data_IF_372973224853
#
_entry.id   IF_372973224853
#
_cell.length_a   1.000
_cell.length_b   1.000
_cell.length_c   1.000
_cell.angle_alpha   90.00
_cell.angle_beta   90.00
_cell.angle_gamma   90.00
#
_symmetry.space_group_name_H-M   'P 1'
#
loop_
_entity.id
_entity.type
_entity.pdbx_description
1 polymer ?
#
# COMPACT_ATOMS: atom_id res chain seq x y z
N UNK A 1 -9.97 0.11 28.18
CA UNK A 1 -8.80 0.24 27.82
C UNK A 1 -9.32 0.38 26.47
N UNK A 2 -9.82 1.27 25.33
CA UNK A 2 -10.04 1.20 24.19
C UNK A 2 -9.34 0.34 23.12
N UNK A 3 -9.87 -0.74 22.48
CA UNK A 3 -9.44 -1.34 21.04
C UNK A 3 -9.59 -0.85 19.67
N UNK A 4 -9.21 -1.11 18.83
CA UNK A 4 -8.94 -0.88 17.49
C UNK A 4 -9.14 -1.92 16.58
N UNK A 5 -10.08 -2.08 15.40
CA UNK A 5 -9.99 -3.40 14.63
C UNK A 5 -9.97 -2.41 13.33
N UNK A 6 -9.46 -3.39 12.81
CA UNK A 6 -8.52 -2.61 11.26
C UNK A 6 -9.17 -3.97 10.06
N UNK A 7 -9.86 -3.84 8.98
CA UNK A 7 -10.65 -4.98 8.60
C UNK A 7 -9.94 -4.34 7.13
N UNK A 8 -9.37 -5.59 6.58
CA UNK A 8 -8.70 -5.15 5.02
C UNK A 8 -10.47 -5.39 4.13
N UNK A 9 -10.56 -4.16 3.62
CA UNK A 9 -11.33 -4.53 2.56
C UNK A 9 -10.89 -4.66 0.68
N UNK A 10 -10.09 -4.27 0.90
CA UNK A 10 -9.19 -5.22 -0.41
C UNK A 10 -7.57 -5.66 0.04
N UNK A 11 -6.95 -6.68 -1.23
CA UNK A 11 -5.37 -7.09 -0.72
C UNK A 11 -4.95 -5.78 -0.47
N UNK A 12 -3.98 -6.27 1.08
CA UNK A 12 -3.19 -5.25 1.84
C UNK A 12 -1.78 -5.73 2.13
N UNK A 13 -1.15 -4.81 1.76
CA UNK A 13 0.55 -5.02 2.24
C UNK A 13 1.10 -3.72 2.38
N UNK A 14 1.21 -4.19 4.06
CA UNK A 14 2.20 -3.19 4.49
C UNK A 14 3.70 -4.05 5.09
N UNK A 15 4.58 -3.65 4.12
CA UNK A 15 6.14 -4.14 4.57
C UNK A 15 6.85 -3.72 5.09
N UNK A 16 7.68 -4.31 5.61
CA UNK A 16 9.13 -4.10 6.55
C UNK A 16 9.99 -3.74 5.58
N UNK A 17 10.27 -3.62 4.08
CA UNK A 17 11.23 -3.50 3.25
C UNK A 17 11.77 -4.98 3.02
N UNK A 18 11.51 -5.65 3.16
CA UNK A 18 11.60 -7.11 3.11
C UNK A 18 11.30 -7.98 2.06
N UNK A 19 11.96 -8.89 0.90
CA UNK A 19 11.18 -9.45 -0.35
C UNK A 19 12.01 -11.04 -0.08
N UNK A 20 10.71 -11.90 -0.22
CA UNK A 20 11.77 -13.66 -1.30
C UNK A 20 12.29 -13.07 -2.15
N UNK A 21 13.56 -13.46 -2.33
CA UNK A 21 14.40 -13.61 -3.39
C UNK A 21 14.00 -15.02 -4.24
N UNK A 22 14.22 -15.22 -5.68
CA UNK A 22 13.69 -15.97 -5.75
C UNK A 22 14.52 -17.36 -5.99
N UNK A 23 15.50 -17.67 -4.72
CA UNK A 23 16.42 -18.69 -4.15
C UNK A 23 15.76 -18.80 -2.33
N UNK A 24 15.05 -17.64 -2.28
CA UNK A 24 14.10 -18.26 -0.86
C UNK A 24 12.55 -18.93 -1.02
N UNK A 25 12.17 -19.09 -2.45
CA UNK A 25 11.41 -20.10 -2.07
C UNK A 25 11.19 -20.75 -3.36
N UNK A 26 10.22 -21.94 -3.57
CA UNK A 26 10.20 -22.77 -4.58
C UNK A 26 8.44 -22.86 -4.70
N UNK A 27 8.32 -22.34 -5.56
CA UNK A 27 6.69 -22.47 -6.21
C UNK A 27 6.27 -24.20 -6.59
N UNK A 28 5.41 -24.44 -6.11
CA UNK A 28 5.13 -25.80 -6.12
C UNK A 28 3.64 -26.48 -6.67
N UNK A 29 3.20 -26.39 -7.27
CA UNK A 29 1.63 -26.32 -7.72
C UNK A 29 1.68 -25.19 -7.74
N UNK A 30 0.14 -24.64 -6.51
CA UNK A 30 -0.05 -23.28 -6.11
C UNK A 30 0.53 -22.93 -5.46
N UNK A 31 0.86 -23.23 -5.08
CA UNK A 31 1.78 -22.55 -3.82
C UNK A 31 3.67 -22.23 -3.97
N UNK A 32 3.71 -20.84 -2.79
CA UNK A 32 4.94 -20.46 -2.78
C UNK A 32 5.34 -20.75 -1.41
N UNK A 33 6.62 -22.05 -1.75
CA UNK A 33 6.93 -22.92 -0.55
C UNK A 33 7.77 -22.07 0.04
N UNK A 34 7.94 -21.13 0.89
CA UNK A 34 9.59 -20.16 1.76
C UNK A 34 10.33 -21.25 2.11
N UNK A 35 11.83 -21.78 1.88
CA UNK A 35 12.13 -22.71 2.23
C UNK A 35 13.02 -21.88 3.71
N UNK A 36 13.03 -23.01 4.66
CA UNK A 36 13.94 -22.87 5.80
C UNK A 36 15.56 -23.11 5.45
N UNK A 37 16.09 -21.99 4.69
CA UNK A 37 17.36 -21.81 4.08
C UNK A 37 18.73 -22.27 5.50
N UNK A 38 18.25 -21.93 6.50
CA UNK A 38 19.39 -21.73 7.38
C UNK A 38 18.96 -23.47 7.97
N UNK A 39 17.96 -23.88 8.28
CA UNK A 39 17.76 -25.76 8.09
C UNK A 39 18.10 -26.99 7.65
N UNK A 40 18.34 -26.35 5.79
CA UNK A 40 18.81 -26.72 4.69
C UNK A 40 20.44 -26.59 5.13
N UNK A 41 20.77 -25.59 5.20
CA UNK A 41 22.63 -25.10 5.43
C UNK A 41 22.90 -26.18 6.16
N UNK A 42 22.22 -26.36 7.57
CA UNK A 42 23.11 -27.31 8.43
C UNK A 42 22.64 -28.42 8.23
N UNK A 43 21.81 -28.96 7.63
CA UNK A 43 21.91 -30.15 6.92
C UNK A 43 22.86 -30.88 6.25
N UNK A 44 23.16 -29.69 5.15
CA UNK A 44 23.85 -29.96 3.90
C UNK A 44 25.42 -29.54 4.65
N UNK A 45 25.61 -29.35 5.64
CA UNK A 45 26.97 -28.42 6.20
C UNK A 45 27.92 -30.02 6.48
N UNK A 46 27.10 -30.91 6.54
CA UNK A 46 27.33 -32.98 7.35
C UNK A 46 28.29 -33.09 6.05
N UNK A 47 27.82 -32.87 4.85
CA UNK A 47 27.96 -34.15 4.23
C UNK A 47 28.56 -33.52 2.78
N UNK A 48 28.91 -34.01 1.61
CA UNK A 48 29.49 -33.30 0.28
C UNK A 48 28.76 -33.26 -0.81
N UNK A 49 27.54 -32.77 -0.20
CA UNK A 49 26.24 -31.97 -1.32
C UNK A 49 26.52 -30.51 -0.75
N UNK A 50 27.08 -29.90 -0.14
CA UNK A 50 26.83 -28.79 -0.01
C UNK A 50 27.67 -27.79 -0.94
N UNK A 51 28.78 -28.16 -1.60
CA UNK A 51 29.19 -27.37 -2.35
C UNK A 51 28.20 -27.43 -3.78
N UNK A 52 27.49 -28.46 -4.04
CA UNK A 52 26.92 -28.89 -5.19
C UNK A 52 25.53 -27.38 -4.92
N UNK A 53 24.66 -27.46 -4.09
CA UNK A 53 23.61 -26.44 -3.39
C UNK A 53 24.19 -24.98 -3.60
N UNK A 54 25.72 -24.76 -2.84
CA UNK A 54 26.26 -23.63 -3.45
C UNK A 54 26.13 -22.68 -4.40
N UNK A 55 26.78 -23.92 -4.97
CA UNK A 55 27.34 -23.68 -6.72
C UNK A 55 25.46 -23.25 -7.45
N UNK A 56 24.47 -24.55 -7.06
CA UNK A 56 23.64 -23.99 -7.46
C UNK A 56 22.60 -22.77 -6.90
N UNK A 57 23.05 -22.55 -6.06
CA UNK A 57 22.64 -20.82 -5.62
C UNK A 57 23.21 -20.17 -6.11
N UNK A 58 24.62 -19.78 -6.67
CA UNK A 58 24.90 -19.07 -7.43
C UNK A 58 24.57 -18.78 -8.83
N UNK A 59 23.87 -19.62 -9.14
CA UNK A 59 23.46 -19.73 -10.65
C UNK A 59 22.09 -19.61 -11.54
N UNK A 60 21.38 -20.09 -10.06
CA UNK A 60 19.50 -19.93 -9.78
C UNK A 60 18.98 -18.23 -10.25
N UNK A 61 19.07 -18.11 -11.28
CA UNK A 61 17.72 -17.54 -11.83
C UNK A 61 16.21 -17.41 -10.77
N UNK A 62 16.27 -19.04 -10.37
CA UNK A 62 14.86 -19.36 -10.24
C UNK A 62 14.93 -21.16 -9.27
N UNK A 63 14.34 -21.22 -8.67
CA UNK A 63 14.66 -22.81 -8.19
C UNK A 63 13.54 -23.90 -8.80
N UNK A 64 14.42 -24.80 -9.48
CA UNK A 64 13.17 -25.60 -10.27
C UNK A 64 13.02 -27.50 -9.51
N UNK A 65 12.00 -27.59 -9.30
CA UNK A 65 11.54 -28.88 -8.94
C UNK A 65 12.40 -30.05 -8.98
N UNK A 66 12.94 -30.51 -9.97
CA UNK A 66 14.18 -31.38 -10.21
C UNK A 66 15.13 -31.35 -8.96
N UNK A 67 15.69 -30.52 -9.16
CA UNK A 67 17.26 -30.03 -8.20
C UNK A 67 16.54 -29.65 -6.64
N UNK A 68 15.15 -28.95 -6.25
CA UNK A 68 14.87 -28.35 -4.77
C UNK A 68 13.36 -29.06 -4.62
N UNK A 69 13.09 -29.95 -4.94
CA UNK A 69 11.28 -30.34 -5.02
C UNK A 69 11.08 -31.27 -3.40
N UNK A 70 12.37 -32.00 -3.11
CA UNK A 70 12.80 -32.32 -1.75
C UNK A 70 12.65 -31.37 -0.81
N UNK A 71 13.13 -30.43 -0.85
CA UNK A 71 13.69 -29.19 -0.38
C UNK A 71 12.80 -28.84 0.43
N UNK A 72 11.75 -28.50 -0.35
CA UNK A 72 10.14 -27.47 -0.92
C UNK A 72 9.62 -28.36 0.03
N UNK A 73 9.29 -29.95 -0.09
CA UNK A 73 8.43 -30.56 0.73
C UNK A 73 8.94 -30.74 2.08
N UNK A 74 10.03 -30.91 2.58
CA UNK A 74 10.92 -31.03 3.97
C UNK A 74 10.78 -30.00 4.74
N UNK A 75 11.11 -29.18 4.17
CA UNK A 75 12.05 -27.96 4.55
C UNK A 75 11.41 -26.60 4.33
N UNK A 76 10.09 -26.28 3.91
CA UNK A 76 9.36 -25.20 3.98
C UNK A 76 8.84 -24.92 4.72
N UNK A 77 9.54 -23.82 5.44
CA UNK A 77 9.38 -22.61 6.96
C UNK A 77 7.74 -22.61 6.55
N UNK A 78 7.10 -21.87 5.35
CA UNK A 78 5.92 -21.45 5.07
C UNK A 78 5.38 -21.79 4.06
N UNK A 79 4.21 -22.25 3.45
CA UNK A 79 3.24 -22.62 2.52
C UNK A 79 2.43 -21.29 2.35
N UNK A 80 2.34 -20.56 0.64
CA UNK A 80 1.66 -19.37 0.85
C UNK A 80 0.74 -19.87 -0.14
N UNK A 81 -0.42 -19.78 -0.43
CA UNK A 81 -0.96 -20.03 -1.19
C UNK A 81 -1.19 -18.83 -2.43
N UNK A 82 -0.86 -19.03 -4.22
CA UNK A 82 -1.67 -17.91 -4.98
C UNK A 82 -3.09 -17.53 -5.01
N UNK A 83 -3.15 -16.31 -4.96
CA UNK A 83 -4.82 -15.77 -4.77
C UNK A 83 -5.72 -17.04 -5.84
N UNK A 84 -4.90 -17.09 -6.72
CA UNK A 84 -5.34 -17.91 -8.32
C UNK A 84 -4.74 -18.90 -8.76
N UNK A 85 -4.53 -20.47 -8.96
CA UNK A 85 -3.98 -21.30 -9.31
C UNK A 85 -3.22 -20.89 -10.53
N UNK A 86 -3.61 -20.30 -12.02
CA UNK A 86 -3.53 -19.51 -12.63
C UNK A 86 -2.53 -18.63 -12.74
N UNK A 87 -1.80 -18.31 -11.68
CA UNK A 87 -0.70 -17.27 -11.38
C UNK A 87 0.72 -18.33 -11.46
N UNK A 88 0.33 -19.57 -11.57
CA UNK A 88 2.14 -20.66 -11.86
C UNK A 88 2.73 -20.30 -12.94
N UNK A 89 1.68 -20.28 -13.81
CA UNK A 89 2.14 -20.02 -15.21
C UNK A 89 2.33 -18.75 -15.37
N UNK A 90 2.49 -17.70 -14.71
CA UNK A 90 3.38 -16.45 -15.15
C UNK A 90 4.35 -16.23 -14.32
N UNK A 91 4.28 -16.85 -13.15
CA UNK A 91 5.65 -17.19 -12.65
C UNK A 91 6.54 -17.55 -13.05
N UNK A 92 5.99 -18.85 -14.37
CA UNK A 92 7.20 -19.82 -14.38
C UNK A 92 7.71 -18.87 -16.08
N UNK A 93 7.31 -18.07 -16.16
CA UNK A 93 7.25 -17.15 -17.72
C UNK A 93 7.82 -15.74 -17.26
N UNK A 94 7.71 -15.69 -16.01
CA UNK A 94 8.40 -14.34 -15.94
C UNK A 94 9.78 -14.19 -15.25
N UNK A 95 10.76 -13.07 -15.67
CA UNK A 95 11.90 -13.00 -15.59
C UNK A 95 12.69 -13.01 -13.91
N UNK A 96 14.04 -13.12 -13.80
CA UNK A 96 14.17 -13.15 -11.91
C UNK A 96 13.56 -11.72 -11.80
N UNK A 97 14.01 -10.71 -12.03
CA UNK A 97 13.56 -9.20 -11.37
C UNK A 97 12.08 -9.22 -10.92
N UNK A 98 11.19 -10.07 -11.84
CA UNK A 98 10.27 -9.55 -11.15
C UNK A 98 9.77 -11.07 -10.25
N UNK A 99 10.54 -11.58 -9.90
CA UNK A 99 10.25 -12.72 -8.62
C UNK A 99 10.92 -12.06 -7.41
N UNK A 100 11.03 -11.74 -7.33
CA UNK A 100 11.35 -10.76 -5.92
C UNK A 100 9.90 -10.20 -5.06
N UNK A 101 9.12 -11.21 -4.36
CA UNK A 101 8.13 -11.00 -3.47
C UNK A 101 8.52 -10.27 -2.35
N UNK A 102 7.45 -8.97 -2.78
CA UNK A 102 7.69 -8.60 -1.24
C UNK A 102 6.68 -8.92 -0.21
N UNK A 103 6.86 -8.62 1.01
CA UNK A 103 6.51 -9.68 2.24
C UNK A 103 6.17 -8.21 3.22
N UNK A 104 4.74 -9.12 4.06
CA UNK A 104 4.11 -8.16 4.77
C UNK A 104 5.01 -8.77 5.87
N UNK A 105 4.71 -6.96 6.90
CA UNK A 105 5.70 -6.78 8.15
C UNK A 105 5.41 -7.61 9.20
N UNK A 106 6.42 -8.37 9.74
CA UNK A 106 6.50 -9.78 10.26
C UNK A 106 7.58 -9.32 11.41
N UNK A 107 6.90 -9.87 12.80
CA UNK A 107 8.24 -9.86 13.74
C UNK A 107 8.32 -11.16 14.58
N UNK A 108 9.05 -11.44 15.42
CA UNK A 108 9.14 -13.19 15.93
C UNK A 108 8.17 -13.50 16.24
N UNK A 109 7.17 -13.00 16.35
CA UNK A 109 5.74 -13.88 16.29
C UNK A 109 4.89 -13.60 15.28
N UNK A 110 5.45 -13.36 14.23
CA UNK A 110 4.44 -13.68 13.05
C UNK A 110 4.12 -12.51 12.45
N UNK A 111 3.59 -12.37 11.31
CA UNK A 111 2.69 -11.24 10.74
C UNK A 111 1.93 -10.25 11.41
N UNK A 112 2.19 -8.94 11.78
CA UNK A 112 1.61 -7.86 12.13
C UNK A 112 1.11 -6.48 11.66
N UNK A 113 -0.17 -6.03 11.70
CA UNK A 113 0.12 -4.37 11.14
C UNK A 113 1.12 -3.35 12.15
N UNK A 114 1.99 -2.91 12.24
CA UNK A 114 2.36 -1.90 12.56
C UNK A 114 1.65 -0.32 12.62
N UNK A 115 1.25 -0.07 13.63
CA UNK A 115 0.79 1.50 14.43
C UNK A 115 0.55 2.41 13.44
N UNK A 116 2.09 2.72 12.86
CA UNK A 116 2.78 3.56 12.15
C UNK A 116 2.15 4.15 10.84
N UNK A 117 1.92 2.81 9.85
CA UNK A 117 1.26 2.76 8.92
C UNK A 117 -0.23 2.88 8.93
N UNK A 118 -1.12 2.97 10.15
CA UNK A 118 -2.36 3.65 10.39
C UNK A 118 -2.34 4.52 10.46
N UNK A 119 -1.52 5.21 11.34
CA UNK A 119 -0.54 6.84 11.54
C UNK A 119 -0.84 7.44 10.71
N UNK A 120 0.36 7.11 10.02
CA UNK A 120 0.29 7.40 8.80
C UNK A 120 -0.58 7.89 7.85
N UNK A 121 -1.48 7.09 7.24
CA UNK A 121 -2.45 6.74 6.39
C UNK A 121 -3.85 8.12 7.26
N UNK A 122 -3.96 7.80 8.27
CA UNK A 122 -4.58 9.16 9.42
C UNK A 122 -4.14 10.45 9.17
N UNK A 123 -2.91 10.68 9.29
CA UNK A 123 -1.95 12.12 8.94
C UNK A 123 -2.27 12.65 8.11
N UNK A 124 -2.23 11.85 6.60
CA UNK A 124 -2.22 12.02 5.35
C UNK A 124 -3.73 12.67 4.95
N UNK A 125 -4.98 12.41 5.66
CA UNK A 125 -6.16 12.39 5.72
C UNK A 125 -6.42 13.83 6.61
N UNK A 126 -5.64 14.18 7.76
CA UNK A 126 -5.83 15.52 8.33
C UNK A 126 -4.76 16.08 7.89
N UNK A 127 -3.97 16.22 7.05
CA UNK A 127 -3.69 17.20 6.38
C UNK A 127 -4.36 17.59 5.52
N UNK A 128 -4.90 16.91 4.43
CA UNK A 128 -5.73 17.09 3.11
C UNK A 128 -6.94 18.08 4.02
N UNK A 129 -7.75 17.30 4.80
CA UNK A 129 -8.35 18.36 5.64
C UNK A 129 -8.38 19.61 5.93
N UNK A 130 -7.47 20.31 5.92
CA UNK A 130 -6.73 20.99 6.89
C UNK A 130 -6.04 21.91 6.03
N UNK A 131 -5.96 21.78 4.53
CA UNK A 131 -5.11 22.61 3.93
C UNK A 131 -6.07 24.06 4.01
N UNK A 132 -5.44 24.93 3.72
CA UNK A 132 -6.25 26.58 2.77
C UNK A 132 -5.21 26.98 1.93
N UNK A 133 -5.91 28.37 1.87
CA UNK A 133 -5.09 29.19 0.81
C UNK A 133 -3.93 29.50 0.99
N UNK A 134 -3.06 29.59 -0.25
CA UNK A 134 -2.01 30.32 0.24
C UNK A 134 -0.58 29.01 0.46
N UNK A 135 -1.23 28.29 1.51
CA UNK A 135 -0.40 26.79 1.63
C UNK A 135 0.54 26.11 0.32
N UNK A 136 -0.18 26.04 -0.49
CA UNK A 136 0.43 25.50 -2.06
C UNK A 136 1.11 26.47 -1.86
N UNK A 137 1.15 27.40 -2.47
CA UNK A 137 2.02 29.19 -2.90
C UNK A 137 2.98 28.86 -1.93
N UNK A 138 2.70 28.67 -0.65
CA UNK A 138 4.18 28.95 0.29
C UNK A 138 4.76 27.95 0.13
N UNK A 139 4.23 26.37 -0.17
CA UNK A 139 5.55 25.50 -0.68
C UNK A 139 5.93 25.38 -2.30
N UNK A 140 5.74 26.05 -3.20
CA UNK A 140 6.58 26.13 -4.45
C UNK A 140 7.03 27.58 -4.27
N UNK A 141 6.95 28.43 -3.40
CA UNK A 141 8.38 29.56 -3.21
C UNK A 141 8.91 28.88 -2.57
N UNK A 142 9.05 28.17 -1.06
CA UNK A 142 10.30 27.11 -0.87
C UNK A 142 11.06 26.47 -1.77
N UNK A 143 10.17 25.56 -2.69
CA UNK A 143 10.89 24.77 -3.93
C UNK A 143 11.54 25.65 -4.66
N UNK A 144 11.16 26.62 -4.97
CA UNK A 144 12.00 27.90 -6.00
C UNK A 144 13.06 28.80 -5.15
N UNK A 145 13.24 28.08 -4.25
CA UNK A 145 14.43 28.77 -3.42
C UNK A 145 15.53 28.60 -3.82
N UNK A 146 17.09 29.29 -3.59
CA UNK A 146 18.15 28.46 -4.07
C UNK A 146 18.78 27.66 -4.24
N UNK A 147 18.37 27.00 -2.99
CA UNK A 147 18.22 25.74 -2.43
C UNK A 147 17.30 24.91 -2.15
N UNK A 148 16.73 23.84 -2.47
CA UNK A 148 15.66 22.79 -2.72
C UNK A 148 15.83 22.31 -1.82
N UNK A 149 14.67 22.23 -0.46
CA UNK A 149 14.47 21.66 0.92
C UNK A 149 14.42 20.42 0.33
N UNK A 150 15.14 18.89 1.62
CA UNK A 150 14.34 17.67 1.66
C UNK A 150 13.35 17.83 2.03
N UNK A 151 12.65 18.40 2.37
CA UNK A 151 11.05 18.82 2.62
C UNK A 151 10.27 19.74 2.90
N UNK A 152 9.91 19.98 1.31
CA UNK A 152 9.61 21.13 1.29
C UNK A 152 8.40 21.92 2.07
N UNK A 153 7.27 20.32 2.09
CA UNK A 153 6.18 20.85 2.56
C UNK A 153 6.03 20.92 4.49
N UNK A 154 7.02 20.42 4.76
CA UNK A 154 7.13 20.60 6.18
C UNK A 154 6.30 21.54 6.86
N UNK A 155 6.62 22.74 6.73
CA UNK A 155 5.88 23.50 6.94
C UNK A 155 4.53 23.57 6.72
N UNK A 156 3.95 23.06 5.82
CA UNK A 156 2.75 23.23 5.52
C UNK A 156 1.85 22.16 6.36
N UNK A 157 2.26 21.15 6.41
CA UNK A 157 2.32 20.12 7.57
C UNK A 157 2.08 20.64 9.00
N UNK A 158 2.88 21.31 9.39
CA UNK A 158 3.09 21.66 11.03
C UNK A 158 1.52 23.20 10.73
N UNK A 159 1.92 23.89 9.95
CA UNK A 159 0.59 24.85 9.74
C UNK A 159 -0.83 23.72 10.18
N UNK A 160 -1.04 22.83 9.22
CA UNK A 160 -2.01 22.02 9.27
C UNK A 160 -2.67 21.33 10.38
N UNK A 161 -1.75 20.93 11.40
CA UNK A 161 -2.21 19.95 12.13
C UNK A 161 -1.47 20.64 13.19
N UNK A 162 -0.66 21.52 13.12
CA UNK A 162 0.27 22.52 14.79
C UNK A 162 1.21 21.96 14.57
N UNK A 163 2.11 22.64 15.19
CA UNK A 163 3.55 22.30 15.67
C UNK A 163 3.37 21.44 16.68
N UNK A 164 4.97 20.55 17.10
CA UNK A 164 5.45 19.37 17.98
C UNK A 164 4.25 19.31 19.09
N UNK A 165 4.38 19.97 19.22
CA UNK A 165 3.75 20.14 20.91
C UNK A 165 2.09 20.16 20.72
N UNK A 166 2.11 20.75 19.99
CA UNK A 166 0.17 20.89 19.50
C UNK A 166 -0.13 20.25 18.34
N UNK A 167 0.42 19.35 18.07
CA UNK A 167 0.15 18.62 16.99
C UNK A 167 -1.30 17.56 17.34
N UNK A 168 -2.44 18.07 16.49
CA UNK A 168 -3.57 17.23 16.37
C UNK A 168 -3.63 16.10 16.25
N UNK A 169 -2.55 16.02 16.05
CA UNK A 169 -2.40 13.69 15.90
C UNK A 169 -1.76 12.80 17.24
N UNK A 170 -1.39 13.78 18.01
CA UNK A 170 -1.21 13.67 19.54
C UNK A 170 -2.35 13.11 20.10
N UNK A 171 -3.76 13.99 19.89
CA UNK A 171 -4.78 13.48 20.67
C UNK A 171 -4.92 11.79 20.83
N UNK A 172 -4.67 11.11 19.71
CA UNK A 172 -4.44 9.22 19.36
C UNK A 172 -3.22 8.91 19.42
N UNK A 173 -3.65 7.28 19.60
CA UNK A 173 -2.84 6.64 19.30
C UNK A 173 -3.27 5.21 19.02
N UNK A 174 -2.48 4.29 18.33
CA UNK A 174 -2.59 3.00 18.05
C UNK A 174 -1.23 2.31 18.49
N UNK A 175 -1.24 1.07 18.99
CA UNK A 175 -0.90 0.20 19.56
C UNK A 175 -0.46 -0.67 17.96
N UNK A 176 0.94 -1.65 17.52
CA UNK A 176 0.90 -2.23 16.83
C UNK A 176 0.01 -3.63 17.01
N UNK A 177 -1.12 -4.11 15.88
CA UNK A 177 -1.93 -5.33 16.16
C UNK A 177 -0.79 -6.36 16.53
N UNK A 178 -2.14 -7.02 17.49
CA UNK A 178 -1.45 -8.49 17.45
C UNK A 178 -1.11 -9.12 16.15
N UNK A 179 0.16 -10.29 16.25
CA UNK A 179 -0.11 -11.31 15.00
C UNK A 179 -0.64 -11.93 14.76
N UNK A 180 -0.97 -11.92 13.11
CA UNK A 180 -2.45 -13.28 12.78
C UNK A 180 -1.24 -14.06 12.35
N UNK A 181 -2.59 -14.97 12.17
CA UNK A 181 -2.01 -16.42 11.02
C UNK A 181 -1.49 -16.33 9.80
N UNK A 182 -0.70 -17.13 9.07
CA UNK A 182 0.31 -17.28 8.25
C UNK A 182 -1.02 -17.72 6.97
N UNK A 183 -2.36 -18.18 7.41
CA UNK A 183 -2.95 -18.68 6.41
C UNK A 183 -3.97 -17.05 5.90
N UNK A 184 -4.01 -16.13 6.59
CA UNK A 184 -4.72 -15.18 6.27
C UNK A 184 -3.53 -14.25 4.75
N UNK A 185 -3.17 -15.16 4.72
CA UNK A 185 -2.06 -14.06 3.54
C UNK A 185 -2.00 -14.94 2.09
N UNK A 186 -2.03 -14.50 1.23
CA UNK A 186 -2.13 -14.47 -0.51
C UNK A 186 -1.02 -14.08 -1.09
N UNK A 187 -0.18 -15.15 -2.07
CA UNK A 187 0.37 -13.83 -3.54
C UNK A 187 -0.45 -13.41 -4.13
N UNK A 188 -0.51 -12.32 -4.37
CA UNK A 188 -1.18 -11.95 -5.35
C UNK A 188 -0.62 -11.52 -6.73
N UNK A 189 -1.17 -11.18 -7.66
CA UNK A 189 -0.54 -11.15 -8.97
C UNK A 189 -1.11 -9.37 -9.48
N UNK A 190 -0.33 -8.49 -9.70
CA UNK A 190 -0.16 -7.08 -9.80
C UNK A 190 0.30 -6.82 -11.02
N UNK A 191 -0.52 -6.02 -11.65
CA UNK A 191 0.42 -5.25 -12.89
C UNK A 191 0.20 -3.84 -12.50
N UNK A 192 0.73 -3.01 -13.59
CA UNK A 192 0.90 -1.64 -13.43
C UNK A 192 0.28 -1.23 -14.64
N UNK A 193 -0.88 -0.94 -14.91
CA UNK A 193 -1.77 -0.20 -15.66
C UNK A 193 -0.97 1.63 -16.01
N UNK A 194 -1.49 1.68 -17.37
CA UNK A 194 -0.95 3.17 -17.55
C UNK A 194 -1.80 3.64 -18.84
N UNK A 195 -2.31 4.92 -19.02
CA UNK A 195 -2.93 5.52 -19.71
C UNK A 195 -1.77 5.71 -20.83
N UNK A 196 -2.54 6.11 -22.29
CA UNK A 196 -2.01 6.12 -23.19
C UNK A 196 -3.04 6.83 -24.40
N UNK A 197 -2.57 7.62 -25.50
CA UNK A 197 -2.74 8.78 -25.67
C UNK A 197 -3.84 7.65 -27.08
N UNK A 198 -5.07 7.85 -27.37
CA UNK A 198 -5.88 7.46 -28.39
C UNK A 198 -6.77 8.58 -29.38
N UNK A 199 -6.27 9.35 -29.74
CA UNK A 199 -7.23 10.32 -30.56
C UNK A 199 -7.17 11.12 -29.16
N UNK A 200 -8.42 11.77 -29.20
CA UNK A 200 -9.21 12.86 -28.40
C UNK A 200 -9.52 11.88 -26.77
N UNK A 201 -9.09 10.68 -26.60
CA UNK A 201 -9.55 9.46 -25.78
C UNK A 201 -8.40 9.42 -25.02
N UNK A 202 -8.54 8.44 -23.83
CA UNK A 202 -7.10 7.80 -23.51
C UNK A 202 -7.68 5.98 -23.35
N UNK A 203 -7.21 5.38 -23.71
CA UNK A 203 -6.90 4.18 -23.58
C UNK A 203 -6.21 3.50 -23.08
N UNK A 204 -6.32 1.93 -22.51
CA UNK A 204 -5.30 1.44 -20.96
C UNK A 204 -4.33 1.07 -21.99
N UNK A 205 -3.36 0.38 -21.52
CA UNK A 205 -2.32 -0.09 -21.39
C UNK A 205 -1.85 -0.88 -20.51
N UNK A 206 -0.63 -1.69 -20.71
CA UNK A 206 -0.04 -2.12 -19.42
C UNK A 206 1.73 -1.90 -19.20
N UNK A 207 2.07 -1.87 -18.08
CA UNK A 207 3.43 -1.76 -18.31
C UNK A 207 4.36 -2.91 -18.82
N UNK A 208 5.40 -2.88 -19.17
CA UNK A 208 6.14 -3.49 -19.75
C UNK A 208 8.14 -3.42 -19.44
N UNK A 209 8.06 -3.76 -18.50
CA UNK A 209 9.43 -3.40 -18.45
C UNK A 209 10.33 -4.25 -18.75
N UNK A 210 11.69 -3.49 -19.51
CA UNK A 210 11.90 -2.05 -19.91
C UNK A 210 11.14 -1.77 -21.02
N UNK A 211 10.73 -2.41 -22.19
CA UNK A 211 10.33 -2.16 -23.40
C UNK A 211 8.82 -1.11 -23.19
N UNK A 212 8.36 -0.89 -22.40
CA UNK A 212 7.47 0.32 -22.33
C UNK A 212 6.42 0.00 -22.06
N UNK A 213 5.07 -0.27 -22.52
CA UNK A 213 3.96 -0.44 -22.44
C UNK A 213 3.21 -1.54 -23.68
N UNK A 214 2.01 -2.33 -23.15
CA UNK A 214 1.54 -3.27 -24.01
C UNK A 214 -0.13 -3.01 -24.08
N UNK A 215 -0.82 -3.63 -25.06
CA UNK A 215 -2.17 -3.00 -25.26
C UNK A 215 -2.80 -3.47 -24.40
N UNK A 216 -3.84 -2.87 -23.73
CA UNK A 216 -4.32 -2.78 -22.76
C UNK A 216 -5.37 -4.17 -22.46
N UNK A 217 -5.90 -4.64 -23.84
CA UNK A 217 -6.39 -6.14 -23.88
C UNK A 217 -5.42 -7.62 -24.09
N UNK A 218 -3.87 -6.91 -23.73
CA UNK A 218 -2.76 -7.66 -23.40
C UNK A 218 -2.22 -7.93 -22.32
N UNK A 219 -3.10 -7.88 -21.48
CA UNK A 219 -2.37 -7.90 -19.80
C UNK A 219 -1.22 -8.68 -19.54
N UNK A 220 -1.41 -9.99 -19.80
CA UNK A 220 -0.56 -11.41 -19.93
C UNK A 220 1.19 -10.76 -20.75
N UNK A 221 0.95 -9.90 -21.55
CA UNK A 221 2.32 -9.41 -22.26
C UNK A 221 3.57 -8.37 -20.95
N UNK A 222 2.18 -7.92 -20.01
CA UNK A 222 3.21 -7.07 -19.54
C UNK A 222 3.78 -7.10 -18.56
N UNK A 223 4.32 -6.89 -17.96
CA UNK A 223 5.58 -7.32 -16.77
C UNK A 223 4.46 -7.56 -15.46
N UNK A 224 4.44 -8.53 -15.14
CA UNK A 224 4.24 -9.12 -13.59
C UNK A 224 4.68 -9.01 -12.45
N UNK A 225 4.15 -8.78 -11.57
CA UNK A 225 4.36 -8.50 -9.94
C UNK A 225 3.94 -9.24 -9.02
N UNK A 226 4.46 -10.09 -8.37
CA UNK A 226 3.96 -10.75 -7.55
C UNK A 226 4.16 -9.83 -5.49
N UNK A 227 3.23 -10.24 -5.00
CA UNK A 227 3.23 -9.81 -3.68
C UNK A 227 2.57 -11.00 -2.50
N UNK A 228 3.26 -10.94 -1.10
CA UNK A 228 2.23 -10.84 -0.42
C UNK A 228 1.32 -10.28 0.28
N UNK A 229 0.26 -10.51 0.45
CA UNK A 229 -0.78 -9.41 0.75
C UNK A 229 -1.90 -10.30 1.62
N UNK A 230 -2.25 -9.50 2.87
CA UNK A 230 -3.66 -10.08 3.62
C UNK A 230 -4.67 -9.83 3.04
N UNK A 231 -5.69 -11.02 2.64
CA UNK A 231 -6.77 -11.25 2.27
C UNK A 231 -8.31 -10.11 2.73
N UNK A 232 -8.56 -10.00 1.51
CA UNK A 232 -10.02 -9.08 2.15
C UNK A 232 -10.78 -9.56 2.94
N UNK A 233 -11.26 -9.30 4.46
CA UNK A 233 -11.86 -9.94 5.17
C UNK A 233 -11.30 -10.04 6.64
N UNK A 234 -9.74 -10.20 6.59
CA UNK A 234 -8.55 -9.69 6.90
C UNK A 234 -8.64 -9.08 8.30
N UNK A 235 -8.77 -9.32 9.26
CA UNK A 235 -8.77 -8.01 10.39
C UNK A 235 -7.46 -8.05 11.44
N UNK A 236 -7.06 -6.80 11.91
CA UNK A 236 -5.56 -6.22 12.78
C UNK A 236 -6.40 -6.10 13.91
N UNK A 237 -6.32 -6.03 15.29
CA UNK A 237 -6.20 -5.48 16.12
C UNK A 237 -5.74 -5.07 17.23
N UNK A 238 -5.54 -4.24 17.59
CA UNK A 238 -5.03 -3.61 18.62
C UNK A 238 -5.46 -2.55 19.54
N UNK A 239 -3.83 -2.07 20.61
CA UNK A 239 -4.32 -0.77 21.67
C UNK A 239 -4.80 0.35 20.93
N UNK A 240 -6.28 0.84 21.68
CA UNK A 240 -5.96 1.96 21.05
C UNK A 240 -6.04 3.24 22.64
N UNK A 241 -5.56 4.42 22.45
CA UNK A 241 -4.86 5.27 23.28
C UNK A 241 -5.83 6.68 22.86
N UNK A 242 -6.61 7.13 23.54
CA UNK A 242 -6.97 8.79 23.37
C UNK A 242 -6.49 9.03 24.76
N UNK A 243 -5.74 10.20 24.23
CA UNK A 243 -4.86 11.03 25.58
C UNK A 243 -5.92 12.12 25.68
N UNK A 244 -6.99 11.51 26.39
CA UNK A 244 -7.77 12.63 27.19
C UNK A 244 -7.57 14.04 27.93
N UNK A 245 -5.76 14.11 28.45
CA UNK A 245 -5.47 15.11 28.65
C UNK A 245 -5.38 16.61 28.01
N UNK A 246 -5.55 16.20 26.22
CA UNK A 246 -5.78 17.11 25.41
C UNK A 246 -7.12 17.91 25.50
N UNK A 247 -8.16 17.02 26.12
CA UNK A 247 -9.25 17.16 26.13
C UNK A 247 -9.70 18.18 27.08
N UNK A 248 -8.89 18.26 27.72
CA UNK A 248 -9.42 19.15 28.88
C UNK A 248 -9.24 20.72 28.49
N UNK A 249 -10.54 21.55 29.00
CA UNK A 249 -10.11 23.40 29.04
C UNK A 249 -9.17 24.33 28.51
N UNK A 250 -8.76 23.99 29.88
CA UNK A 250 -6.97 24.73 29.83
C UNK A 250 -6.17 24.27 28.89
N UNK A 251 -5.70 22.93 29.17
CA UNK A 251 -5.07 22.20 27.87
C UNK A 251 -5.32 23.12 26.47
N UNK A 252 -6.51 22.60 26.15
CA UNK A 252 -7.50 22.64 24.70
C UNK A 252 -6.59 24.42 24.11
N UNK A 253 -7.25 25.30 25.54
CA UNK A 253 -6.54 26.98 24.85
C UNK A 253 -5.19 27.27 25.04
N UNK A 254 -4.71 26.03 26.02
CA UNK A 254 -2.92 26.23 25.72
C UNK A 254 -2.05 25.69 24.13
N UNK A 255 -2.84 24.83 24.04
CA UNK A 255 -2.60 24.32 22.53
C UNK A 255 -3.21 24.76 21.24
N UNK A 256 -4.27 25.82 21.19
CA UNK A 256 -5.20 26.23 20.78
C UNK A 256 -6.28 25.21 19.84
N UNK A 257 -6.00 24.37 20.08
CA UNK A 257 -7.28 23.46 19.78
C UNK A 257 -8.76 23.87 19.55
N UNK A 258 -9.57 23.48 18.64
CA UNK A 258 -11.12 23.87 18.78
C UNK A 258 -11.74 22.72 20.03
N UNK A 259 -13.05 23.57 20.61
CA UNK A 259 -13.51 22.69 21.62
C UNK A 259 -14.26 21.65 21.13
N UNK A 260 -14.63 21.42 19.37
CA UNK A 260 -15.16 20.04 18.99
C UNK A 260 -14.15 19.60 18.08
N UNK A 261 -12.97 19.49 18.57
CA UNK A 261 -12.06 18.11 17.99
C UNK A 261 -11.97 17.29 18.46
N UNK A 262 -12.06 16.17 18.63
CA UNK A 262 -11.77 14.73 19.06
C UNK A 262 -11.88 13.64 18.15
N UNK A 263 -12.15 12.67 18.85
CA UNK A 263 -11.97 11.14 17.11
C UNK A 263 -12.59 11.06 16.49
N UNK A 264 -13.91 12.04 16.46
CA UNK A 264 -14.75 11.33 15.17
C UNK A 264 -14.34 12.76 14.34
N UNK A 265 -13.67 14.16 14.54
CA UNK A 265 -13.35 14.98 13.97
C UNK A 265 -12.37 14.33 13.23
N UNK A 266 -11.27 13.95 13.76
CA UNK A 266 -9.91 13.14 13.03
C UNK A 266 -10.55 12.02 11.71
N UNK A 267 -11.47 11.24 12.22
CA UNK A 267 -12.44 10.22 11.00
C UNK A 267 -13.33 11.24 10.40
N UNK A 268 -13.42 11.78 10.44
CA UNK A 268 -14.50 12.71 9.17
C UNK A 268 -13.43 13.45 8.33
N UNK A 269 -12.52 14.09 8.85
CA UNK A 269 -10.65 14.18 7.96
C UNK A 269 -10.76 13.50 7.10
N UNK A 270 -10.42 12.06 7.58
CA UNK A 270 -10.53 10.93 6.81
C UNK A 270 -11.03 10.12 5.79
N UNK A 271 -12.13 10.42 6.28
CA UNK A 271 -13.19 10.09 5.25
C UNK A 271 -13.31 10.76 4.02
N UNK A 272 -13.52 12.07 4.56
CA UNK A 272 -13.45 13.25 3.25
C UNK A 272 -12.00 13.20 2.49
N UNK A 273 -10.93 12.87 2.68
CA UNK A 273 -10.03 12.19 2.10
C UNK A 273 -10.07 11.27 1.14
N UNK A 274 -10.77 10.17 1.69
CA UNK A 274 -10.84 8.99 1.26
C UNK A 274 -11.87 9.05 0.14
N UNK A 275 -12.95 9.67 0.64
CA UNK A 275 -13.79 10.00 -0.54
C UNK A 275 -13.35 10.78 -1.87
N UNK A 276 -12.77 11.98 -1.98
CA UNK A 276 -12.33 12.20 -2.75
C UNK A 276 -10.87 11.37 -3.41
N UNK A 277 -9.76 10.77 -3.39
CA UNK A 277 -9.21 9.65 -3.55
C UNK A 277 -10.00 8.41 -4.04
N UNK A 278 -11.04 8.31 -3.87
CA UNK A 278 -11.93 6.97 -4.30
C UNK A 278 -12.45 8.16 -5.72
N UNK A 279 -13.11 9.36 -5.90
CA UNK A 279 -13.44 9.94 -6.79
C UNK A 279 -11.78 10.04 -7.84
N UNK A 280 -10.87 10.37 -7.59
CA UNK A 280 -9.85 10.40 -8.46
C UNK A 280 -9.36 8.79 -8.96
N UNK A 281 -9.81 7.87 -8.39
CA UNK A 281 -9.47 6.20 -8.88
C UNK A 281 -11.09 5.73 -10.01
N UNK A 282 -12.29 6.59 -9.47
CA UNK A 282 -13.14 6.01 -10.29
C UNK A 282 -12.66 7.06 -11.59
N UNK A 283 -12.48 8.20 -11.89
CA UNK A 283 -12.10 9.07 -13.00
C UNK A 283 -10.80 8.20 -13.65
N UNK A 284 -9.96 7.55 -13.01
CA UNK A 284 -9.42 6.80 -13.44
C UNK A 284 -9.84 5.19 -14.23
N UNK A 285 -10.46 4.52 -13.65
CA UNK A 285 -10.93 3.17 -14.24
C UNK A 285 -11.99 3.57 -15.03
N UNK A 286 -12.48 4.40 -15.01
CA UNK A 286 -13.81 5.05 -16.72
C UNK A 286 -12.74 5.36 -17.72
N UNK A 287 -11.70 6.07 -17.04
CA UNK A 287 -10.69 6.68 -18.26
C UNK A 287 -9.88 5.35 -19.10
N UNK A 288 -9.92 4.56 -18.50
CA UNK A 288 -8.75 3.24 -18.74
C UNK A 288 -10.05 1.97 -19.17
N UNK A 289 -11.22 2.23 -18.78
CA UNK A 289 -12.50 1.28 -19.53
C UNK A 289 -12.46 -0.24 -18.50
N UNK A 290 -11.74 0.15 -17.11
CA UNK A 290 -11.69 -1.17 -16.37
C UNK A 290 -12.94 -1.02 -15.27
N UNK A 291 -14.21 -1.79 -16.29
CA UNK A 291 -15.41 -1.78 -15.70
C UNK A 291 -14.77 -2.91 -14.03
N UNK A 292 -14.54 -3.85 -14.13
CA UNK A 292 -14.30 -4.70 -12.41
C UNK A 292 -13.53 -3.73 -11.26
N UNK A 293 -12.84 -3.00 -11.83
CA UNK A 293 -12.33 -1.47 -10.73
C UNK A 293 -13.13 -0.91 -10.24
N UNK A 294 -14.15 -0.35 -11.62
CA UNK A 294 -15.14 0.89 -10.97
C UNK A 294 -16.05 -0.37 -10.68
N UNK A 295 -16.48 -0.50 -10.76
CA UNK A 295 -17.42 -2.04 -9.88
C UNK A 295 -16.76 -1.87 -8.64
N UNK A 296 -15.47 -2.47 -7.79
CA UNK A 296 -15.23 -2.41 -6.93
C UNK A 296 -15.05 -1.25 -6.03
N UNK A 297 -14.46 -0.11 -6.62
CA UNK A 297 -14.63 1.12 -6.18
C UNK A 297 -15.94 1.70 -5.64
N UNK A 298 -17.09 1.50 -6.57
CA UNK A 298 -18.44 1.46 -6.35
C UNK A 298 -18.67 0.58 -4.87
N UNK A 299 -18.21 -0.28 -4.85
CA UNK A 299 -18.66 -1.38 -3.41
C UNK A 299 -17.89 -0.24 -2.16
N UNK A 300 -16.55 -0.02 -2.33
CA UNK A 300 -15.82 0.95 -1.87
C UNK A 300 -16.25 2.13 -1.21
N UNK A 301 -16.85 2.77 -2.14
CA UNK A 301 -17.73 4.16 -1.93
C UNK A 301 -18.98 3.88 -0.91
N UNK A 302 -19.66 2.59 -0.97
CA UNK A 302 -21.01 2.32 -0.36
C UNK A 302 -19.90 1.80 1.48
N UNK A 303 -19.43 1.43 1.27
CA UNK A 303 -18.44 1.07 2.43
C UNK A 303 -18.16 2.26 3.21
N UNK A 304 -17.40 3.57 2.61
CA UNK A 304 -17.48 4.54 3.22
C UNK A 304 -18.52 5.20 3.47
N UNK A 305 -19.62 5.28 2.77
CA UNK A 305 -20.86 5.73 3.67
C UNK A 305 -21.19 4.64 4.70
N UNK A 306 -21.09 3.89 4.95
CA UNK A 306 -21.96 2.68 6.04
C UNK A 306 -20.82 2.93 7.06
N UNK A 307 -19.71 3.41 6.67
CA UNK A 307 -18.32 3.72 7.81
C UNK A 307 -18.22 4.94 8.37
N UNK A 308 -18.63 5.69 7.61
CA UNK A 308 -19.72 6.69 8.20
C UNK A 308 -20.16 7.36 9.12
N UNK A 309 -21.28 6.03 9.09
CA UNK A 309 -22.46 6.52 9.67
C UNK A 309 -22.08 5.47 11.20
N UNK A 310 -21.20 4.48 11.11
CA UNK A 310 -20.81 3.60 12.16
C UNK A 310 -20.13 4.31 13.33
N UNK A 311 -19.09 5.69 12.82
CA UNK A 311 -18.21 6.20 13.56
C UNK A 311 -17.17 5.38 13.09
N UNK A 312 -16.76 4.97 12.12
CA UNK A 312 -15.56 4.24 11.70
C UNK A 312 -14.57 4.99 10.38
N UNK A 313 -13.99 4.94 9.94
CA UNK A 313 -13.39 5.27 8.86
C UNK A 313 -12.92 4.29 8.01
N UNK A 314 -12.76 4.59 6.62
CA UNK A 314 -11.74 4.22 5.69
C UNK A 314 -10.50 4.91 5.25
N UNK A 315 -9.80 4.15 5.32
CA UNK A 315 -7.85 4.41 5.01
C UNK A 315 -7.34 3.48 3.85
N UNK A 316 -6.72 4.27 3.02
CA UNK A 316 -5.89 3.71 2.03
C UNK A 316 -4.24 3.52 2.33
N UNK A 317 -4.30 2.48 2.52
CA UNK A 317 -2.66 2.32 3.16
C UNK A 317 -1.86 1.62 2.96
N UNK A 318 -0.54 1.55 3.38
CA UNK A 318 0.40 -0.21 2.41
C UNK A 318 1.29 0.71 1.10
N UNK A 319 1.51 -0.42 0.75
CA UNK A 319 2.47 -0.60 -0.35
C UNK A 319 2.08 -0.26 -1.77
N UNK A 320 0.70 -0.25 -2.03
CA UNK A 320 0.44 -0.55 -3.30
C UNK A 320 -0.76 1.04 -3.96
N UNK A 321 -0.78 1.73 -3.35
CA UNK A 321 -1.81 3.25 -3.53
C UNK A 321 -0.74 4.25 -4.30
N UNK A 322 0.42 4.04 -4.23
CA UNK A 322 0.77 4.77 -5.08
C UNK A 322 0.93 6.36 -4.63
N UNK A 323 1.21 7.56 -5.71
CA UNK A 323 0.99 8.89 -5.64
C UNK A 323 0.54 9.50 -4.88
N UNK A 324 -0.93 9.25 -5.26
CA UNK A 324 -2.52 10.12 -4.56
C UNK A 324 -2.65 9.71 -3.83
N UNK A 325 -2.52 8.12 -3.20
CA UNK A 325 -2.64 7.91 -1.71
C UNK A 325 -1.79 8.27 -0.51
N UNK A 326 -1.21 8.62 -0.95
CA UNK A 326 0.45 9.49 -0.04
C UNK A 326 0.97 10.81 0.00
N UNK A 327 0.08 11.63 -0.72
CA UNK A 327 -0.42 13.02 -1.02
C UNK A 327 -1.29 13.39 -0.53
N UNK A 328 -1.04 14.30 0.54
CA UNK A 328 -2.22 14.95 1.20
C UNK A 328 -3.05 15.87 0.28
N UNK A 329 -2.54 15.86 -1.15
CA UNK A 329 -2.71 16.98 -2.41
C UNK A 329 -3.44 16.42 -3.71
N UNK A 330 -4.77 16.15 -3.44
CA UNK A 330 -5.41 15.36 -4.82
C UNK A 330 -5.79 16.07 -6.10
N UNK A 331 -5.46 16.99 -6.32
CA UNK A 331 -6.18 17.90 -7.34
C UNK A 331 -4.37 17.88 -8.17
N UNK A 332 -4.34 17.44 -8.80
CA UNK A 332 -2.74 17.02 -9.92
C UNK A 332 -3.06 17.74 -10.81
N UNK A 333 -3.90 18.86 -11.28
CA UNK A 333 -4.43 19.54 -12.73
C UNK A 333 -3.58 20.69 -12.45
N UNK A 334 -4.03 21.22 -10.86
CA UNK A 334 -3.02 22.51 -10.70
C UNK A 334 -2.05 22.76 -10.53
N UNK A 335 -1.39 23.98 -11.31
CA UNK A 335 -0.28 24.57 -12.19
C UNK A 335 0.43 24.42 -10.77
N UNK A 336 0.78 25.14 -9.63
CA UNK A 336 1.21 24.99 -8.57
C UNK A 336 1.93 24.00 -8.05
N UNK A 337 1.22 22.47 -8.24
CA UNK A 337 1.32 21.57 -7.72
C UNK A 337 1.95 20.59 -8.80
N UNK A 338 2.06 21.13 -10.15
CA UNK A 338 2.88 20.18 -11.13
C UNK A 338 4.34 21.29 -10.71
N UNK A 339 4.15 22.59 -10.85
CA UNK A 339 5.75 22.93 -10.90
C UNK A 339 6.83 22.88 -9.31
N UNK A 340 5.96 22.54 -8.56
CA UNK A 340 6.10 21.38 -7.11
C UNK A 340 6.91 20.07 -7.70
N UNK A 341 6.43 19.69 -8.36
CA UNK A 341 6.99 18.47 -8.54
C UNK A 341 7.96 18.48 -9.84
N UNK A 342 7.92 19.00 -10.78
CA UNK A 342 8.73 19.65 -11.97
C UNK A 342 10.26 20.20 -11.17
N UNK A 343 10.50 20.35 -9.85
CA UNK A 343 12.08 20.45 -9.05
C UNK A 343 12.25 19.17 -8.89
N UNK A 344 11.37 18.02 -9.24
CA UNK A 344 12.19 16.50 -8.57
C UNK A 344 12.48 15.80 -9.81
N UNK A 345 13.64 15.90 -10.50
CA UNK A 345 14.16 14.81 -11.69
C UNK A 345 13.11 13.73 -11.75
N UNK A 346 12.50 12.89 -10.86
CA UNK A 346 11.93 12.14 -10.92
C UNK A 346 10.38 11.98 -11.65
N UNK A 347 10.00 13.26 -11.76
CA UNK A 347 8.44 13.43 -11.94
C UNK A 347 8.56 13.95 -13.45
N UNK A 348 9.74 14.50 -13.89
CA UNK A 348 10.01 15.10 -15.17
C UNK A 348 8.96 14.47 -16.62
N UNK A 349 10.10 13.03 -16.59
CA UNK A 349 9.22 12.43 -17.82
C UNK A 349 8.01 12.06 -17.53
N UNK A 350 6.94 11.93 -16.30
CA UNK A 350 5.73 11.48 -16.13
C UNK A 350 5.01 12.65 -16.60
N UNK A 351 5.53 13.99 -15.91
CA UNK A 351 4.72 15.30 -16.14
C UNK A 351 4.30 16.09 -17.74
N UNK A 352 5.89 15.49 -18.78
CA UNK A 352 5.82 15.56 -19.81
C UNK A 352 5.24 15.38 -21.28
N UNK A 353 4.15 14.09 -20.48
CA UNK A 353 3.76 13.43 -21.28
C UNK A 353 2.45 13.65 -21.69
N UNK A 354 2.07 14.75 -21.76
CA UNK A 354 1.03 15.47 -21.97
C UNK A 354 0.00 14.48 -21.48
N UNK A 355 -0.59 13.25 -20.44
CA UNK A 355 -1.39 12.72 -19.98
C UNK A 355 -2.11 13.03 -18.57
N UNK A 356 -3.07 12.65 -18.34
CA UNK A 356 -3.15 12.67 -16.71
C UNK A 356 -2.34 12.15 -16.07
N UNK A 357 -1.82 13.09 -14.95
CA UNK A 357 -0.87 12.74 -14.02
C UNK A 357 -1.51 12.36 -12.40
N UNK A 358 -0.88 11.08 -11.86
CA UNK A 358 -0.16 10.47 -12.16
C UNK A 358 -1.48 9.48 -13.13
N UNK A 359 -0.33 8.57 -14.25
CA UNK A 359 -1.13 7.79 -15.32
C UNK A 359 -1.02 6.68 -15.38
N UNK A 360 -0.29 6.27 -13.87
CA UNK A 360 -0.38 4.89 -13.46
C UNK A 360 -0.78 4.33 -12.42
N UNK A 361 -1.42 2.62 -12.56
CA UNK A 361 -1.90 2.50 -11.11
C UNK A 361 -1.19 1.12 -11.24
N UNK A 362 -1.34 0.45 -9.86
CA UNK A 362 -0.83 -1.07 -9.38
C UNK A 362 -2.21 -1.37 -9.49
N UNK A 363 -2.33 -2.86 -10.31
CA UNK A 363 -3.96 -2.92 -9.91
C UNK A 363 -3.78 -4.50 -10.00
N UNK A 364 -4.31 -4.96 -8.60
CA UNK A 364 -4.72 -6.08 -8.13
C UNK A 364 -5.30 -7.11 -9.32
N UNK A 365 -5.04 -8.00 -10.02
CA UNK A 365 -6.00 -9.17 -10.77
C UNK A 365 -6.18 -10.38 -9.28
N UNK A 366 -7.82 -10.82 -9.83
CA UNK A 366 -8.22 -11.48 -9.02
C UNK A 366 -9.11 -12.35 -9.91
N UNK A 367 -8.38 -13.93 -9.87
CA UNK A 367 -8.86 -14.75 -10.97
C UNK A 367 -8.19 -14.59 -12.72
N UNK A 368 -6.92 -13.63 -12.44
CA UNK A 368 -6.30 -12.79 -13.65
C UNK A 368 -7.37 -11.74 -14.44
N UNK A 369 -8.17 -11.01 -13.69
CA UNK A 369 -8.54 -10.09 -14.11
C UNK A 369 -8.62 -9.25 -13.09
N UNK A 370 -8.06 -8.19 -14.12
CA UNK A 370 -7.90 -6.60 -13.64
C UNK A 370 -9.07 -6.09 -12.94
N UNK A 371 -9.13 -5.97 -10.93
CA UNK A 371 -10.38 -6.67 -10.33
C UNK A 371 -10.34 -4.83 -9.57
N UNK A 372 -8.93 -4.90 -8.48
CA UNK A 372 -9.02 -3.88 -7.64
C UNK A 372 -7.74 -3.15 -7.62
N UNK A 373 -7.70 -2.12 -6.65
CA UNK A 373 -6.71 -1.44 -5.85
C UNK A 373 -6.38 -1.99 -4.98
N UNK A 374 -5.18 -2.00 -4.15
CA UNK A 374 -4.84 -2.74 -2.94
C UNK A 374 -4.95 -1.91 -2.10
N UNK A 375 -4.84 -1.88 -0.44
CA UNK A 375 -4.64 -1.26 0.36
C UNK A 375 -5.76 -0.53 0.93
N UNK A 376 -6.90 -0.51 0.68
CA UNK A 376 -8.04 -0.04 1.74
C UNK A 376 -9.24 -0.59 2.35
N UNK A 377 -8.81 -0.26 3.47
CA UNK A 377 -9.27 -0.93 4.92
C UNK A 377 -10.17 0.02 5.72
N UNK A 378 -10.80 -0.70 6.56
CA UNK A 378 -12.01 0.29 7.68
C UNK A 378 -11.08 -0.15 8.86
N UNK A 379 -11.51 1.32 9.64
CA UNK A 379 -10.73 1.44 10.70
C UNK A 379 -12.27 1.62 11.84
N UNK A 380 -12.50 0.87 12.68
CA UNK A 380 -13.13 0.96 13.96
C UNK A 380 -12.32 0.96 15.07
N UNK A 381 -13.01 1.83 15.92
CA UNK A 381 -12.70 1.58 17.49
C UNK A 381 -13.90 1.20 18.62
N UNK A 382 -13.54 0.35 19.06
CA UNK A 382 -14.04 -0.55 20.17
C UNK A 382 -13.95 0.02 21.41
N UNK A 383 -14.87 1.01 22.07
CA UNK A 383 -14.86 1.21 23.55
C UNK A 383 -14.89 -0.44 24.34
N UNK A 384 -14.20 -0.83 25.29
CA UNK A 384 -14.61 -1.78 26.14
C UNK A 384 -15.81 -1.47 26.75
N UNK A 385 -16.60 -1.95 26.54
CA UNK A 385 -17.86 -2.22 27.47
C UNK A 385 -17.16 -3.00 28.60
N UNK A 386 -17.33 -2.52 29.48
CA UNK A 386 -17.10 -3.85 31.29
C UNK A 386 -18.28 -4.83 30.86
N UNK A 387 -17.13 -5.50 30.82
CA UNK A 387 -17.23 -7.09 30.97
C UNK A 387 -17.89 -7.72 32.46
#
# INVERSE_FOLDING_TARGET
MMRYRLTCLTPLLVGDGRKLSPIDYMVWKDHVNVLDQWRIFRLLAKGPRLEGYLNQLKTAEKLDFASWGGFAQNFAGRRIPFESAVYSVYWNRAGGDSLHIPTFAAGASGPYLPATAIKGAMRTGMVFANWRDGMLQDTLARVKGERLPRRPAEGVEEHALGPAGANKMRLIGAGDSAPIGTNQFKIYLLRTSTLQARGPNFALGWKQSPRGAVDGARPEDSTPVFAEMATPGTAFEGAWDEKTFFLQPEVRRSVRWPESFNRAKIFEAVNIYAQGLLSLQRQYASSAGLGLLDRSLDELEQKLAAAREKGSCLLSLGWGGGLPAKSAWLDTTNADYRQILEAFQFYNRALASNLPFPKTRRIVFLGNKPATLPGWVELEVQDSAQR
#
